data_IF_287586777307
#
_entry.id   IF_287586777307
#
_cell.length_a   1.000
_cell.length_b   1.000
_cell.length_c   1.000
_cell.angle_alpha   90.00
_cell.angle_beta   90.00
_cell.angle_gamma   90.00
#
_symmetry.space_group_name_H-M   'P 1'
#
loop_
_entity.id
_entity.type
_entity.pdbx_description
1 polymer ?
#
# COMPACT_ATOMS: atom_id res chain seq x y z
N UNK A 1 -10.20 -2.49 13.87
CA UNK A 1 -11.79 -2.27 14.33
C UNK A 1 -12.03 -1.32 12.79
N UNK A 2 -12.80 -1.49 11.80
CA UNK A 2 -12.85 -0.55 10.87
C UNK A 2 -14.71 -0.43 10.89
N UNK A 3 -14.55 0.73 11.34
CA UNK A 3 -16.11 1.51 11.52
C UNK A 3 -16.50 1.92 9.92
N UNK A 4 -17.93 1.49 9.85
CA UNK A 4 -18.27 2.08 8.50
C UNK A 4 -19.68 2.77 9.17
N UNK A 5 -19.91 4.31 8.83
CA UNK A 5 -21.04 4.95 8.68
C UNK A 5 -21.66 4.91 8.07
N UNK A 6 -22.60 3.97 7.55
CA UNK A 6 -23.45 4.14 6.58
C UNK A 6 -24.16 5.19 6.26
N UNK A 7 -24.61 5.98 5.04
CA UNK A 7 -25.34 7.35 4.86
C UNK A 7 -26.44 6.40 3.57
N UNK A 8 -27.69 6.93 3.81
CA UNK A 8 -28.93 6.19 2.83
C UNK A 8 -28.56 6.63 1.07
N UNK A 9 -27.49 7.68 1.17
CA UNK A 9 -27.18 8.71 -0.18
C UNK A 9 -26.12 7.67 -1.18
N UNK A 10 -26.52 7.33 -2.09
CA UNK A 10 -25.33 6.35 -3.08
C UNK A 10 -24.60 7.02 -3.54
N UNK A 11 -24.15 8.19 -2.90
CA UNK A 11 -23.01 9.22 -3.16
C UNK A 11 -22.20 9.37 -1.07
N UNK A 12 -22.67 8.79 -0.74
CA UNK A 12 -22.32 9.01 0.25
C UNK A 12 -21.34 7.64 1.53
N UNK A 13 -21.34 6.55 0.70
CA UNK A 13 -20.29 5.44 1.13
C UNK A 13 -18.51 5.98 0.87
N UNK A 14 -17.77 5.64 1.35
CA UNK A 14 -16.16 5.79 2.01
C UNK A 14 -15.63 4.18 2.61
N UNK A 15 -15.09 4.12 1.92
CA UNK A 15 -14.00 2.52 2.17
C UNK A 15 -12.36 3.27 2.08
N UNK A 16 -12.23 3.17 3.63
CA UNK A 16 -11.03 3.51 4.07
C UNK A 16 -9.95 2.00 4.12
N UNK A 17 -8.54 1.90 3.38
CA UNK A 17 -7.84 1.29 3.44
C UNK A 17 -6.38 1.77 4.04
N UNK A 18 -6.31 1.51 5.04
CA UNK A 18 -5.23 1.69 6.25
C UNK A 18 -4.12 0.91 6.30
N UNK A 19 -2.74 0.54 6.41
CA UNK A 19 -1.79 -0.01 6.64
C UNK A 19 -1.91 -0.83 8.15
N UNK A 20 -2.15 -1.89 8.08
CA UNK A 20 -2.69 -2.75 9.49
C UNK A 20 -1.11 -2.35 10.11
N UNK A 21 -1.65 -1.95 11.64
CA UNK A 21 -0.43 -1.54 12.81
C UNK A 21 0.55 -2.44 13.32
N UNK A 22 -0.62 -3.77 13.64
CA UNK A 22 -0.31 -5.20 13.67
C UNK A 22 0.90 -5.82 13.23
N UNK A 23 0.38 -5.65 11.89
CA UNK A 23 1.78 -6.32 10.95
C UNK A 23 2.72 -5.43 10.88
N UNK A 24 2.75 -3.99 10.81
CA UNK A 24 4.01 -3.57 10.96
C UNK A 24 4.54 -3.52 12.16
N UNK A 25 3.88 -3.81 13.48
CA UNK A 25 5.20 -3.89 14.48
C UNK A 25 5.88 -5.38 14.58
N UNK A 26 4.70 -6.66 14.36
CA UNK A 26 4.84 -7.87 13.91
C UNK A 26 6.50 -8.07 13.11
N UNK A 27 6.34 -7.35 12.05
CA UNK A 27 7.30 -7.39 11.02
C UNK A 27 8.55 -6.81 11.28
N UNK A 28 8.27 -5.55 12.63
CA UNK A 28 9.21 -4.73 12.65
C UNK A 28 10.47 -5.86 13.83
N UNK A 29 9.34 -6.28 14.94
CA UNK A 29 9.51 -7.75 15.61
C UNK A 29 10.36 -8.78 15.43
N UNK A 30 10.13 -9.15 13.93
CA UNK A 30 10.92 -10.02 13.30
C UNK A 30 11.96 -9.95 12.28
N UNK A 31 12.13 -8.74 12.43
CA UNK A 31 13.26 -8.24 11.19
C UNK A 31 14.41 -7.86 12.56
N UNK A 32 14.01 -6.96 13.46
CA UNK A 32 14.50 -7.05 14.93
C UNK A 32 15.44 -8.20 15.66
N UNK A 33 14.13 -9.22 15.60
CA UNK A 33 14.63 -10.81 16.01
C UNK A 33 15.85 -11.63 15.05
N UNK A 34 16.00 -11.32 13.95
CA UNK A 34 16.74 -11.61 13.13
C UNK A 34 17.93 -11.20 13.17
N UNK A 35 18.29 -9.81 13.02
CA UNK A 35 19.07 -9.21 13.18
C UNK A 35 20.03 -9.20 14.90
N UNK A 36 19.00 -9.58 15.77
CA UNK A 36 19.91 -9.78 17.30
C UNK A 36 20.15 -10.87 16.96
N UNK A 37 19.44 -11.70 16.24
CA UNK A 37 19.87 -13.77 16.34
C UNK A 37 21.33 -13.72 15.60
N UNK A 38 21.28 -13.13 14.42
CA UNK A 38 22.38 -13.18 13.72
C UNK A 38 23.79 -12.26 14.62
N UNK A 39 23.31 -11.27 15.26
CA UNK A 39 24.69 -10.98 16.36
C UNK A 39 25.09 -11.50 16.94
N UNK A 40 24.28 -12.29 17.38
CA UNK A 40 23.97 -12.85 19.11
C UNK A 40 25.35 -14.15 18.49
N UNK A 41 24.68 -15.20 17.32
CA UNK A 41 25.48 -16.33 16.31
C UNK A 41 26.52 -15.60 15.81
N UNK A 42 27.21 -14.78 15.19
CA UNK A 42 28.28 -14.00 15.25
C UNK A 42 28.98 -13.99 16.30
N UNK A 43 28.70 -13.40 17.44
CA UNK A 43 29.35 -13.28 18.91
C UNK A 43 29.63 -14.78 19.68
N UNK A 44 29.04 -15.82 19.05
CA UNK A 44 29.78 -17.22 19.65
C UNK A 44 30.85 -17.43 18.72
N UNK A 45 30.59 -17.41 17.03
CA UNK A 45 31.45 -17.63 16.77
C UNK A 45 33.37 -17.36 16.74
N UNK A 46 32.97 -15.78 17.15
CA UNK A 46 34.55 -15.07 17.16
C UNK A 46 34.50 -14.61 18.22
N UNK A 47 34.44 -14.79 19.56
CA UNK A 47 34.42 -14.67 20.97
C UNK A 47 33.92 -12.91 21.27
N UNK A 48 33.19 -12.62 20.74
CA UNK A 48 32.99 -11.05 20.42
C UNK A 48 32.39 -10.38 19.53
N UNK A 49 31.83 -9.35 19.61
CA UNK A 49 31.56 -8.81 18.21
C UNK A 49 32.08 -7.40 18.38
N UNK A 50 32.92 -7.35 17.06
CA UNK A 50 33.35 -6.22 16.52
C UNK A 50 32.38 -5.25 15.87
N UNK A 51 33.42 -3.96 16.19
CA UNK A 51 32.30 -2.96 15.63
C UNK A 51 31.52 -3.21 14.20
N UNK A 52 32.35 -3.70 13.40
CA UNK A 52 32.32 -4.13 12.18
C UNK A 52 30.88 -4.48 11.59
N UNK A 53 30.66 -5.80 12.93
CA UNK A 53 29.08 -6.30 12.70
C UNK A 53 28.11 -5.71 12.62
N UNK A 54 28.32 -4.58 13.77
CA UNK A 54 27.01 -3.74 13.85
C UNK A 54 27.09 -2.52 12.87
N UNK A 55 28.17 -2.27 11.97
CA UNK A 55 27.93 -1.46 10.88
C UNK A 55 27.15 -2.11 9.29
N UNK A 56 27.43 -3.76 9.46
CA UNK A 56 26.82 -4.62 8.33
C UNK A 56 25.57 -4.84 8.84
N UNK A 57 25.25 -5.48 10.02
CA UNK A 57 23.55 -6.17 10.18
C UNK A 57 22.99 -4.91 10.66
N UNK A 58 23.26 -3.77 11.30
CA UNK A 58 22.31 -2.72 11.89
C UNK A 58 21.35 -1.90 10.93
N UNK A 59 22.00 -1.18 9.87
CA UNK A 59 21.52 -0.74 8.66
C UNK A 59 20.23 -1.20 7.99
N UNK A 60 20.12 -2.55 8.14
CA UNK A 60 18.87 -3.12 7.70
C UNK A 60 17.53 -2.77 8.50
N UNK A 61 17.84 -3.18 9.78
CA UNK A 61 16.85 -3.56 10.94
C UNK A 61 16.18 -2.08 10.70
N UNK A 62 17.44 -0.76 11.09
CA UNK A 62 17.16 0.30 11.28
C UNK A 62 16.24 1.27 9.67
N UNK A 63 16.99 0.74 8.74
CA UNK A 63 16.10 1.21 7.15
C UNK A 63 14.43 0.50 7.71
N UNK A 64 14.45 -0.23 7.50
CA UNK A 64 12.85 -0.89 7.93
C UNK A 64 12.37 -0.23 9.05
N UNK A 65 13.05 -0.42 9.74
CA UNK A 65 12.14 0.32 11.27
C UNK A 65 11.54 2.07 10.66
N UNK A 66 12.46 2.60 10.21
CA UNK A 66 11.75 4.04 9.38
C UNK A 66 11.25 4.34 8.54
N UNK A 67 11.07 3.42 7.54
CA UNK A 67 9.90 3.30 6.60
C UNK A 67 8.57 2.45 7.26
N UNK A 68 8.49 1.58 8.38
CA UNK A 68 7.26 1.29 9.34
C UNK A 68 6.75 2.08 9.87
N UNK A 69 7.57 2.99 10.62
CA UNK A 69 7.33 3.66 11.26
C UNK A 69 6.77 5.39 10.94
N UNK A 70 7.22 5.53 9.81
CA UNK A 70 6.81 6.63 8.56
C UNK A 70 5.39 6.19 7.97
N UNK A 71 5.20 4.75 7.54
CA UNK A 71 3.79 4.08 7.61
C UNK A 71 2.93 4.40 8.75
N UNK A 72 3.15 3.81 10.10
CA UNK A 72 2.57 4.26 11.00
C UNK A 72 2.08 5.73 11.81
N UNK A 73 2.84 6.78 11.74
CA UNK A 73 2.91 7.90 12.36
C UNK A 73 2.38 9.02 11.38
N UNK A 74 2.83 8.39 9.81
CA UNK A 74 2.34 9.20 8.36
C UNK A 74 1.37 9.14 8.25
N UNK A 75 0.04 8.57 8.38
CA UNK A 75 -1.13 7.58 7.86
C UNK A 75 -0.79 7.37 5.99
N UNK A 76 0.75 7.28 6.00
CA UNK A 76 1.49 7.26 4.57
C UNK A 76 0.92 6.04 3.93
N UNK A 77 0.04 6.23 2.89
CA UNK A 77 -0.48 4.86 1.95
C UNK A 77 -1.68 4.69 2.77
N UNK A 78 -2.73 5.23 3.30
CA UNK A 78 -3.50 5.60 3.52
C UNK A 78 -4.49 6.15 1.95
N UNK A 79 -5.98 4.85 1.85
CA UNK A 79 -6.50 5.14 0.59
C UNK A 79 -7.34 5.28 0.66
N UNK A 80 -8.18 5.91 0.38
CA UNK A 80 -10.32 6.51 1.10
C UNK A 80 -10.56 6.23 -0.56
N UNK A 81 -11.40 5.12 -0.88
CA UNK A 81 -12.30 4.97 -1.78
C UNK A 81 -13.33 5.89 -1.49
N UNK A 82 -13.95 6.63 -2.45
CA UNK A 82 -15.41 7.37 -2.42
C UNK A 82 -15.58 7.03 -3.79
N UNK A 83 -16.86 7.99 -3.98
CA UNK A 83 -18.04 7.60 -6.00
C UNK A 83 -17.36 8.55 -6.50
N UNK A 84 -16.54 9.87 -6.52
CA UNK A 84 -16.74 10.45 -7.15
C UNK A 84 -14.59 10.38 -7.51
N UNK A 85 -13.82 9.94 -6.43
CA UNK A 85 -12.46 9.70 -6.79
C UNK A 85 -11.99 8.79 -5.69
N UNK A 86 -10.53 8.96 -4.93
CA UNK A 86 -9.75 8.26 -3.77
C UNK A 86 -9.27 9.33 -3.62
N UNK A 87 -9.04 9.31 -2.22
CA UNK A 87 -8.26 10.18 -1.64
C UNK A 87 -6.63 9.09 -0.89
N UNK A 88 -5.23 9.95 -1.08
CA UNK A 88 -4.53 9.18 -0.57
C UNK A 88 -3.39 10.07 -0.19
N UNK A 89 -2.75 9.32 1.27
CA UNK A 89 -1.44 10.04 1.62
C UNK A 89 -0.10 9.70 1.03
N UNK A 90 0.48 11.18 0.28
CA UNK A 90 1.33 10.85 -0.65
C UNK A 90 2.52 10.41 0.51
N UNK A 91 4.07 10.27 0.13
CA UNK A 91 5.27 9.44 1.48
C UNK A 91 5.71 11.01 1.89
N UNK A 92 5.11 12.09 1.52
CA UNK A 92 5.27 13.64 2.32
C UNK A 92 4.31 13.46 3.39
N UNK A 93 3.15 12.59 3.71
CA UNK A 93 2.16 12.91 4.77
C UNK A 93 1.39 13.95 3.96
N UNK A 94 1.06 14.42 1.96
CA UNK A 94 0.16 15.36 2.28
C UNK A 94 -0.98 14.52 1.48
N UNK A 95 -1.95 14.91 1.55
CA UNK A 95 -3.55 14.05 1.18
C UNK A 95 -4.00 14.57 -0.15
N UNK A 96 -3.91 13.79 -1.24
CA UNK A 96 -4.55 14.12 -2.61
C UNK A 96 -5.74 13.48 -2.93
N UNK A 97 -6.75 14.18 -3.56
CA UNK A 97 -7.63 13.46 -4.27
C UNK A 97 -7.27 13.14 -5.30
N UNK A 98 -7.72 12.80 -5.92
CA UNK A 98 -7.35 11.90 -7.58
C UNK A 98 -8.88 11.54 -8.03
N UNK A 99 -9.89 12.37 -8.71
CA UNK A 99 -11.22 12.06 -9.16
C UNK A 99 -10.92 10.65 -10.41
N UNK A 100 -12.01 9.88 -10.53
CA UNK A 100 -12.14 8.73 -11.78
C UNK A 100 -12.11 9.04 -12.87
N UNK A 101 -12.46 10.08 -13.17
CA UNK A 101 -12.24 10.79 -15.19
C UNK A 101 -10.81 10.86 -15.26
N UNK A 102 -9.95 11.45 -14.17
CA UNK A 102 -8.62 11.73 -14.59
C UNK A 102 -7.42 10.45 -14.61
N UNK A 103 -7.70 9.46 -14.31
CA UNK A 103 -7.40 8.29 -14.03
C UNK A 103 -7.29 7.73 -15.41
N UNK A 104 -6.55 7.06 -16.09
CA UNK A 104 -6.25 6.25 -17.03
C UNK A 104 -6.81 4.51 -17.10
N UNK A 105 -5.71 3.98 -15.95
CA UNK A 105 -5.82 2.90 -15.34
C UNK A 105 -4.51 2.24 -14.33
N UNK A 106 -5.46 1.77 -13.51
CA UNK A 106 -4.64 0.32 -12.88
C UNK A 106 -3.84 -0.69 -12.85
N UNK A 107 -2.36 -0.53 -12.71
CA UNK A 107 -2.19 -2.25 -13.20
C UNK A 107 -0.58 -2.56 -12.19
N UNK A 108 -0.01 -3.47 -12.37
CA UNK A 108 0.42 -3.97 -11.32
C UNK A 108 2.09 -3.70 -12.09
N UNK A 109 2.86 -2.67 -11.41
CA UNK A 109 4.07 -2.42 -11.68
C UNK A 109 5.16 -3.40 -11.06
N UNK A 110 6.76 -3.11 -11.22
CA UNK A 110 7.65 -3.80 -10.79
C UNK A 110 8.47 -2.29 -9.85
N UNK A 111 8.70 -2.79 -8.80
CA UNK A 111 9.72 -2.01 -8.08
C UNK A 111 10.90 -2.39 -7.75
N UNK A 112 11.99 -1.85 -8.05
CA UNK A 112 13.62 -2.21 -8.24
C UNK A 112 13.86 -2.74 -9.76
N UNK A 113 14.97 -2.83 -9.97
CA UNK A 113 15.79 -3.40 -11.26
C UNK A 113 15.30 -4.34 -11.87
N UNK A 114 14.73 -5.09 -12.51
CA UNK A 114 14.39 -6.27 -12.97
C UNK A 114 15.67 -7.09 -13.83
N UNK A 115 16.61 -6.21 -13.99
CA UNK A 115 17.61 -7.00 -14.49
C UNK A 115 18.97 -7.59 -13.12
N UNK A 116 18.87 -6.52 -12.04
CA UNK A 116 19.51 -7.09 -10.68
C UNK A 116 19.05 -8.10 -9.44
N UNK A 117 17.74 -8.21 -9.59
CA UNK A 117 16.70 -9.12 -8.39
C UNK A 117 16.06 -10.11 -9.17
N UNK A 118 15.52 -10.40 -10.11
CA UNK A 118 15.17 -11.32 -11.34
C UNK A 118 13.27 -11.37 -10.37
N UNK A 119 13.39 -10.68 -9.57
CA UNK A 119 11.92 -10.59 -8.68
C UNK A 119 11.78 -9.02 -8.25
N UNK A 120 11.69 -8.31 -8.70
CA UNK A 120 10.87 -6.83 -8.55
C UNK A 120 9.74 -6.73 -7.66
N UNK A 121 9.63 -5.99 -6.73
CA UNK A 121 8.82 -6.22 -5.65
C UNK A 121 7.13 -5.82 -6.96
N UNK A 122 5.96 -6.28 -6.11
CA UNK A 122 4.93 -5.97 -7.33
C UNK A 122 4.25 -5.21 -6.48
N UNK A 123 4.21 -3.52 -7.14
CA UNK A 123 3.36 -2.39 -6.75
C UNK A 123 2.38 -2.24 -7.54
N UNK A 124 1.29 -1.58 -6.86
CA UNK A 124 0.27 -1.01 -7.65
C UNK A 124 0.99 0.27 -8.19
N UNK A 125 0.68 0.61 -9.71
CA UNK A 125 1.16 1.19 -10.58
C UNK A 125 -0.71 2.31 -11.08
N UNK A 126 -0.75 3.39 -11.28
CA UNK A 126 -1.74 4.11 -12.11
C UNK A 126 -1.40 5.47 -12.91
N UNK A 127 -1.77 5.81 -14.19
CA UNK A 127 -1.54 6.90 -14.73
C UNK A 127 -2.66 7.59 -14.51
N UNK A 128 -1.97 8.99 -14.58
CA UNK A 128 -3.83 10.14 -14.63
C UNK A 128 -2.89 11.25 -14.74
N UNK A 129 -3.70 12.03 -15.71
CA UNK A 129 -3.75 13.77 -16.05
C UNK A 129 -3.44 14.96 -14.86
N UNK A 130 -2.91 15.11 -14.86
CA UNK A 130 -2.79 16.49 -13.42
C UNK A 130 -3.57 17.61 -13.58
N UNK A 131 -3.51 18.14 -13.13
CA UNK A 131 -3.99 19.85 -13.27
C UNK A 131 -3.52 20.40 -14.18
N UNK A 132 -2.41 20.32 -14.55
CA UNK A 132 -1.72 21.12 -15.58
C UNK A 132 -2.09 20.28 -17.06
N UNK A 133 -2.79 19.03 -16.96
CA UNK A 133 -3.12 18.41 -18.36
C UNK A 133 -1.88 17.87 -18.79
N UNK A 134 -0.95 17.57 -17.34
CA UNK A 134 0.46 16.46 -17.51
C UNK A 134 0.34 15.21 -17.25
N UNK A 135 0.63 14.46 -18.39
CA UNK A 135 0.29 12.57 -17.86
C UNK A 135 1.55 12.41 -16.82
N UNK A 136 0.78 11.56 -15.52
CA UNK A 136 1.85 11.43 -14.75
C UNK A 136 1.55 9.49 -14.29
N UNK A 137 2.75 8.96 -13.60
CA UNK A 137 2.55 7.27 -13.70
C UNK A 137 3.01 7.35 -11.95
N UNK A 138 2.20 6.99 -11.36
CA UNK A 138 2.75 6.69 -9.88
C UNK A 138 2.04 5.45 -9.31
N UNK A 139 3.37 4.76 -8.11
CA UNK A 139 3.04 3.69 -7.96
C UNK A 139 2.55 4.31 -6.13
N UNK A 140 1.48 3.25 -5.93
CA UNK A 140 1.26 3.24 -4.36
C UNK A 140 2.47 2.01 -3.63
N UNK A 141 2.42 2.79 -2.06
CA UNK A 141 3.38 1.50 -1.55
C UNK A 141 2.72 0.65 -1.20
N UNK A 142 3.27 -0.81 -1.29
CA UNK A 142 2.53 -1.35 -0.86
C UNK A 142 2.71 -1.87 0.27
N UNK A 143 1.91 -1.25 1.59
CA UNK A 143 1.97 -1.23 3.18
C UNK A 143 0.70 -1.33 2.82
N UNK A 144 -0.45 -1.27 2.00
CA UNK A 144 -1.76 -1.68 1.88
C UNK A 144 -1.68 -2.93 2.48
N UNK A 145 -3.11 -3.36 3.11
CA UNK A 145 -3.46 -5.28 3.59
C UNK A 145 -3.71 -5.61 2.46
N UNK A 146 -3.69 -5.50 0.99
CA UNK A 146 -3.86 -6.36 -0.07
C UNK A 146 -2.83 -6.29 -0.98
N UNK A 147 -2.77 -7.16 -1.89
CA UNK A 147 -1.27 -7.48 -3.04
C UNK A 147 -1.47 -6.54 -4.25
N UNK A 148 -0.21 -6.73 -4.26
CA UNK A 148 -0.77 -4.97 -5.81
C UNK A 148 -1.75 -5.86 -6.84
N UNK A 149 -2.12 -6.93 -7.36
CA UNK A 149 -2.62 -7.41 -8.36
C UNK A 149 -4.03 -7.24 -7.60
N UNK A 150 -4.26 -7.59 -6.28
CA UNK A 150 -5.68 -7.28 -5.87
C UNK A 150 -6.49 -6.02 -5.76
N UNK A 151 -5.36 -5.00 -5.20
CA UNK A 151 -5.52 -3.64 -5.27
C UNK A 151 -5.61 -3.29 -6.66
N UNK A 152 -5.12 -3.64 -7.59
CA UNK A 152 -4.94 -3.27 -8.78
C UNK A 152 -6.12 -3.58 -9.72
N UNK A 153 -6.38 -4.67 -9.45
CA UNK A 153 -8.51 -5.05 -9.63
C UNK A 153 -9.22 -4.65 -9.26
N UNK A 154 -9.38 -4.29 -8.08
CA UNK A 154 -10.41 -3.40 -7.21
C UNK A 154 -10.59 -1.80 -7.69
N UNK A 155 -9.28 -1.12 -8.07
CA UNK A 155 -9.29 -0.27 -7.76
C UNK A 155 -9.77 0.38 -9.98
N UNK A 156 -9.38 -0.52 -10.51
CA UNK A 156 -9.33 -0.81 -12.04
C UNK A 156 -11.32 -0.99 -12.21
N UNK A 157 -11.96 -1.94 -10.97
CA UNK A 157 -13.23 -2.30 -10.89
C UNK A 157 -14.07 -1.01 -10.38
N UNK A 158 -13.97 -0.25 -9.73
CA UNK A 158 -13.90 0.91 -8.97
C UNK A 158 -14.18 1.77 -9.81
N UNK A 159 -13.21 2.37 -10.72
CA UNK A 159 -13.04 3.18 -11.62
C UNK A 159 -14.10 3.25 -13.28
N UNK A 160 -14.37 1.95 -13.35
CA UNK A 160 -15.59 1.52 -14.46
C UNK A 160 -16.73 1.72 -13.69
N UNK A 161 -17.23 1.15 -12.61
CA UNK A 161 -18.05 1.19 -11.59
C UNK A 161 -18.61 3.26 -11.57
N UNK A 162 -17.12 3.44 -11.44
CA UNK A 162 -18.06 5.26 -11.43
C UNK A 162 -18.15 5.75 -12.18
N UNK A 163 -17.44 5.35 -13.85
CA UNK A 163 -18.20 5.88 -14.77
C UNK A 163 -19.24 5.76 -15.15
N UNK A 164 -20.09 4.69 -14.40
CA UNK A 164 -21.50 4.10 -14.97
C UNK A 164 -22.30 4.37 -13.47
N UNK A 165 -21.58 5.71 -12.68
CA UNK A 165 -22.24 6.24 -11.86
C UNK A 165 -22.54 5.50 -10.65
N UNK A 166 -21.92 4.36 -10.37
CA UNK A 166 -22.07 4.26 -8.86
C UNK A 166 -23.52 2.97 -9.25
N UNK A 167 -24.33 2.21 -10.10
CA UNK A 167 -25.33 1.86 -9.48
C UNK A 167 -25.76 1.09 -8.78
N UNK A 168 -24.58 0.04 -8.29
CA UNK A 168 -24.66 -0.86 -6.83
C UNK A 168 -23.37 -0.42 -6.53
N UNK A 169 -23.89 0.70 -5.59
CA UNK A 169 -22.78 1.34 -4.64
C UNK A 169 -22.21 -0.07 -3.46
N UNK A 170 -20.64 0.12 -3.55
CA UNK A 170 -20.12 -1.12 -2.38
C UNK A 170 -20.39 -0.98 -0.89
N UNK A 171 -21.14 -1.93 0.17
CA UNK A 171 -21.74 -0.94 1.38
C UNK A 171 -20.52 -1.53 2.02
N UNK A 172 -19.15 -2.03 1.58
CA UNK A 172 -18.03 -2.67 2.87
C UNK A 172 -17.23 -2.81 1.44
N UNK A 173 -15.82 -2.86 2.01
CA UNK A 173 -14.75 -3.91 1.65
C UNK A 173 -14.81 -5.07 1.02
N UNK A 174 -15.48 -5.42 1.75
CA UNK A 174 -14.97 -6.93 1.62
C UNK A 174 -16.46 -6.97 0.40
N UNK A 175 -17.55 -6.34 0.62
CA UNK A 175 -18.89 -6.29 -0.55
C UNK A 175 -18.09 -5.76 -2.01
N UNK A 176 -16.71 -4.79 -1.80
CA UNK A 176 -15.67 -4.28 -3.57
C UNK A 176 -15.35 -5.84 -3.54
N UNK A 177 -14.42 -6.37 -2.69
CA UNK A 177 -13.39 -7.47 -2.96
C UNK A 177 -14.56 -8.55 -3.77
N UNK A 178 -15.38 -9.04 -3.16
CA UNK A 178 -16.64 -10.19 -3.81
C UNK A 178 -16.96 -9.75 -4.91
N UNK A 179 -17.12 -8.74 -5.58
CA UNK A 179 -17.50 -8.48 -6.93
C UNK A 179 -16.79 -8.60 -7.75
N UNK A 180 -15.35 -8.26 -7.31
CA UNK A 180 -13.84 -7.95 -8.38
C UNK A 180 -13.68 -9.85 -8.41
N UNK A 181 -13.42 -10.53 -7.52
CA UNK A 181 -13.59 -11.82 -7.22
C UNK A 181 -14.67 -12.79 -8.30
N UNK A 182 -15.34 -12.11 -8.84
CA UNK A 182 -16.71 -12.87 -9.60
C UNK A 182 -16.44 -12.89 -11.23
N UNK A 183 -15.78 -12.82 -11.67
CA UNK A 183 -15.44 -12.76 -13.06
C UNK A 183 -16.54 -13.67 -13.88
N UNK A 184 -17.68 -12.46 -14.28
CA UNK A 184 -18.84 -12.92 -15.11
C UNK A 184 -19.17 -14.56 -14.09
N UNK A 185 -20.81 -14.23 -14.65
CA UNK A 185 -21.44 -16.04 -14.68
C UNK A 185 -20.77 -16.23 -16.10
#
# INVERSE_FOLDING_TARGET
MQTATSSKDPRDWKISLSPNPLEQAILLAVVWAFAGGLLYGLSLLEGGLGPLWYVIVLPFPLIVSFYSLRGLTGHNGQLELQPDGFWRTTTNGRKLFLPWDRVEKFYVGVFGDPGVSDSGVPVLGFAFVDGSGERRVEHLSGNLPLSAEKLAGILEFARQEAAKGWPNPPESLKDLISRVAVPGS
#
